data_IF_124732030543
#
_entry.id   IF_124732030543
#
_cell.length_a   1.000
_cell.length_b   1.000
_cell.length_c   1.000
_cell.angle_alpha   90.00
_cell.angle_beta   90.00
_cell.angle_gamma   90.00
#
_symmetry.space_group_name_H-M   'P 1'
#
loop_
_entity.id
_entity.type
_entity.pdbx_description
1 polymer ?
#
# COMPACT_ATOMS: atom_id res chain seq x y z
N UNK A 1 21.15 24.62 48.50
CA UNK A 1 20.70 24.56 47.28
C UNK A 1 20.56 22.77 47.02
N UNK A 2 19.19 22.41 46.95
CA UNK A 2 19.24 21.05 47.46
C UNK A 2 19.43 20.15 45.77
N UNK A 3 19.96 19.81 45.48
CA UNK A 3 20.00 18.89 43.84
C UNK A 3 19.30 17.70 44.07
N UNK A 4 17.77 17.93 43.21
CA UNK A 4 17.19 16.50 42.83
C UNK A 4 17.80 15.60 41.65
N UNK A 5 18.62 14.43 41.81
CA UNK A 5 18.74 13.61 41.15
C UNK A 5 17.47 12.75 40.63
N UNK A 6 17.06 13.51 39.50
CA UNK A 6 16.27 12.69 38.67
C UNK A 6 16.58 11.62 37.48
N UNK A 7 16.27 10.25 38.39
CA UNK A 7 17.02 9.28 37.66
C UNK A 7 15.96 8.53 36.32
N UNK A 8 16.38 8.99 35.52
CA UNK A 8 16.01 8.64 34.20
C UNK A 8 15.92 6.90 34.41
N UNK A 9 14.60 6.26 34.24
CA UNK A 9 14.53 5.21 33.83
C UNK A 9 14.51 4.36 32.29
N UNK A 10 15.88 4.13 31.61
CA UNK A 10 15.54 3.64 30.33
C UNK A 10 14.57 2.26 30.09
N UNK A 11 13.25 2.72 29.89
CA UNK A 11 12.71 1.73 29.55
C UNK A 11 13.25 0.57 27.87
N UNK A 12 14.01 -0.16 27.78
CA UNK A 12 13.85 -0.89 26.70
C UNK A 12 12.83 -0.93 26.03
N UNK A 13 11.93 -0.41 25.10
CA UNK A 13 10.32 -0.60 24.04
C UNK A 13 11.10 -1.78 23.53
N UNK A 14 10.45 -2.81 23.23
CA UNK A 14 11.41 -4.00 22.79
C UNK A 14 9.77 -3.57 21.35
N UNK A 15 10.53 -3.12 20.82
CA UNK A 15 9.34 -3.12 18.92
C UNK A 15 9.42 -5.04 18.47
N UNK A 16 8.28 -5.08 18.45
CA UNK A 16 8.14 -5.96 17.88
C UNK A 16 7.27 -5.54 16.53
N UNK A 17 7.58 -6.03 15.10
CA UNK A 17 7.22 -5.69 14.19
C UNK A 17 5.56 -6.10 13.95
N UNK A 18 4.86 -6.28 13.35
CA UNK A 18 3.35 -6.39 12.86
C UNK A 18 3.54 -7.80 12.35
N UNK A 19 2.50 -8.48 13.23
CA UNK A 19 2.15 -10.27 12.96
C UNK A 19 2.09 -10.28 11.14
N UNK A 20 2.66 -11.22 10.28
CA UNK A 20 2.57 -11.47 9.33
C UNK A 20 1.52 -12.17 9.19
N UNK A 21 0.19 -11.81 7.82
CA UNK A 21 -1.26 -12.60 7.80
C UNK A 21 -0.22 -14.32 7.70
N UNK A 22 -1.40 -15.09 8.09
CA UNK A 22 -1.06 -16.86 7.72
C UNK A 22 -1.46 -17.40 5.97
N UNK A 23 -1.76 -16.34 5.25
CA UNK A 23 -2.24 -16.39 3.98
C UNK A 23 -4.17 -16.61 3.71
N UNK A 24 -4.77 -16.44 5.14
CA UNK A 24 -5.79 -16.10 5.01
C UNK A 24 -6.16 -14.70 4.29
N UNK A 25 -6.90 -14.73 3.20
CA UNK A 25 -7.27 -13.54 3.05
C UNK A 25 -8.77 -12.88 3.61
N UNK A 26 -8.67 -11.38 3.81
CA UNK A 26 -10.25 -11.10 4.28
C UNK A 26 -11.37 -11.13 3.60
N UNK A 27 -12.34 -11.48 3.67
CA UNK A 27 -13.58 -11.60 3.20
C UNK A 27 -14.08 -9.79 2.73
N UNK A 28 -14.31 -9.40 1.88
CA UNK A 28 -14.67 -8.12 1.32
C UNK A 28 -16.05 -7.93 2.42
N UNK A 29 -16.50 -6.93 2.63
CA UNK A 29 -17.58 -6.27 3.22
C UNK A 29 -18.63 -5.38 2.06
N UNK A 30 -18.12 -5.22 0.78
CA UNK A 30 -19.19 -4.30 0.04
C UNK A 30 -18.01 -4.03 -1.20
N UNK A 31 -18.63 -3.87 -2.51
CA UNK A 31 -17.68 -3.46 -3.44
C UNK A 31 -18.63 -1.71 -3.90
N UNK A 32 -17.03 -1.46 -4.38
CA UNK A 32 -17.28 0.15 -4.75
C UNK A 32 -15.92 0.50 -6.00
N UNK A 33 -17.15 0.46 -7.10
CA UNK A 33 -16.60 1.32 -8.12
C UNK A 33 -16.36 2.32 -8.59
N UNK A 34 -15.06 2.89 -8.82
CA UNK A 34 -14.59 4.81 -9.08
C UNK A 34 -14.41 4.70 -10.53
N UNK A 35 -15.25 6.05 -11.10
CA UNK A 35 -14.89 6.58 -12.53
C UNK A 35 -14.00 7.01 -12.87
N UNK A 36 -13.24 6.84 -11.86
CA UNK A 36 -11.39 7.49 -12.23
C UNK A 36 -10.86 6.86 -10.42
N UNK A 37 -9.11 7.01 -10.64
CA UNK A 37 -8.68 7.35 -9.63
C UNK A 37 -9.32 8.00 -8.35
N UNK A 38 -8.60 7.23 -7.41
CA UNK A 38 -9.53 8.40 -6.30
C UNK A 38 -8.61 8.56 -5.34
N UNK A 39 -8.25 9.93 -5.17
CA UNK A 39 -7.19 10.72 -4.67
C UNK A 39 -7.30 10.58 -2.68
N UNK A 40 -6.69 9.93 -2.21
CA UNK A 40 -6.46 10.59 -1.07
C UNK A 40 -5.53 11.51 -0.50
N UNK A 41 -6.29 13.01 -0.27
CA UNK A 41 -5.48 13.93 -0.40
C UNK A 41 -4.46 14.10 1.00
N UNK A 42 -3.06 14.97 0.52
CA UNK A 42 -2.35 14.92 2.29
C UNK A 42 -2.89 14.90 3.55
N UNK A 43 -2.48 14.11 4.34
CA UNK A 43 -2.99 14.15 5.68
C UNK A 43 -3.92 13.86 5.85
N UNK A 44 -5.06 13.18 5.15
CA UNK A 44 -6.33 12.21 4.98
C UNK A 44 -6.28 11.27 5.31
N UNK A 45 -6.96 10.19 5.78
CA UNK A 45 -7.27 8.82 5.91
C UNK A 45 -7.99 8.36 5.63
N UNK A 46 -8.10 7.43 4.49
CA UNK A 46 -9.49 6.75 4.08
C UNK A 46 -9.10 5.27 4.32
N UNK A 47 -10.24 5.21 5.13
CA UNK A 47 -10.70 3.57 5.60
C UNK A 47 -11.95 3.18 5.01
N UNK A 48 -11.78 2.14 3.97
CA UNK A 48 -12.67 1.75 3.01
C UNK A 48 -13.41 0.68 4.27
N UNK A 49 -12.96 0.24 5.52
CA UNK A 49 -14.07 -0.57 6.34
C UNK A 49 -13.57 -1.91 5.33
N UNK A 50 -12.80 -2.71 4.39
CA UNK A 50 -12.65 -3.96 3.97
C UNK A 50 -13.28 -3.99 2.86
N UNK A 51 -14.20 -3.10 2.43
CA UNK A 51 -14.63 -3.13 0.78
C UNK A 51 -13.69 -3.12 0.13
N UNK A 52 -13.92 -3.97 -1.33
CA UNK A 52 -13.17 -3.94 -2.60
C UNK A 52 -13.53 -3.11 -3.34
N UNK A 53 -12.58 -2.01 -3.47
CA UNK A 53 -12.29 -0.64 -4.53
C UNK A 53 -11.73 -1.35 -5.97
N UNK A 54 -12.18 -1.11 -6.70
CA UNK A 54 -11.97 -1.08 -8.10
C UNK A 54 -12.16 -0.01 -9.35
N UNK A 55 -11.83 0.61 -10.47
CA UNK A 55 -12.21 0.93 -11.63
C UNK A 55 -13.29 0.88 -12.45
N UNK A 56 -14.59 1.18 -12.65
CA UNK A 56 -16.08 0.82 -13.57
C UNK A 56 -15.79 0.56 -14.75
N UNK A 57 -14.16 1.60 -15.45
CA UNK A 57 -13.93 1.55 -16.84
C UNK A 57 -12.23 1.16 -17.06
N UNK A 58 -12.01 0.01 -16.29
CA UNK A 58 -10.45 -0.62 -16.78
C UNK A 58 -10.34 -1.98 -16.65
N UNK A 59 -9.77 -2.48 -17.44
CA UNK A 59 -9.49 -3.62 -17.59
C UNK A 59 -7.94 -4.19 -17.67
N UNK A 60 -7.51 -5.34 -16.51
CA UNK A 60 -6.30 -5.33 -16.56
C UNK A 60 -5.31 -5.39 -18.14
N UNK A 61 -4.54 -5.17 -18.42
CA UNK A 61 -3.77 -5.30 -19.52
C UNK A 61 -2.32 -6.07 -19.46
N UNK A 62 -1.74 -7.12 -18.34
CA UNK A 62 -1.14 -7.32 -17.96
C UNK A 62 0.32 -6.24 -17.59
N UNK A 63 1.50 -6.48 -17.78
CA UNK A 63 2.71 -5.91 -17.94
C UNK A 63 2.65 -4.90 -18.78
N UNK A 64 1.88 -4.15 -19.24
CA UNK A 64 1.39 -2.83 -19.72
C UNK A 64 1.58 -1.63 -18.83
N UNK A 65 2.86 -0.80 -18.87
CA UNK A 65 2.86 0.50 -18.30
C UNK A 65 1.79 1.21 -18.03
N UNK A 66 1.50 1.98 -17.95
CA UNK A 66 0.37 2.89 -17.70
C UNK A 66 1.16 4.62 -17.39
N UNK A 67 0.90 5.68 -18.54
CA UNK A 67 1.33 6.76 -18.51
C UNK A 67 0.93 7.78 -17.09
N UNK A 68 1.02 7.48 -15.74
CA UNK A 68 0.75 8.28 -14.65
C UNK A 68 -0.21 7.50 -13.84
N UNK A 69 -0.73 8.42 -12.92
CA UNK A 69 -1.87 7.70 -11.94
C UNK A 69 -2.99 7.42 -12.16
N UNK A 70 -3.61 7.81 -13.49
CA UNK A 70 -4.76 8.12 -14.10
C UNK A 70 -5.67 6.50 -14.60
N UNK A 71 -4.43 5.12 -14.33
CA UNK A 71 -5.55 4.25 -14.44
C UNK A 71 -4.81 2.92 -12.71
N UNK A 72 -4.52 4.06 -11.92
CA UNK A 72 -4.21 3.09 -10.28
C UNK A 72 -5.73 3.42 -9.99
N UNK A 73 -6.30 2.19 -8.70
CA UNK A 73 -7.38 2.71 -8.01
C UNK A 73 -7.11 3.73 -6.93
N UNK A 74 -6.52 4.08 -6.48
CA UNK A 74 -5.97 5.00 -5.59
C UNK A 74 -4.90 6.24 -5.84
N UNK A 75 -4.46 6.96 -5.54
CA UNK A 75 -3.59 7.79 -5.51
C UNK A 75 -3.41 8.55 -4.42
N UNK A 76 -2.38 8.06 -3.11
CA UNK A 76 -2.24 8.49 -1.94
C UNK A 76 -0.98 9.32 -1.79
N UNK A 77 -1.44 10.64 -1.49
CA UNK A 77 -0.63 11.61 -1.65
C UNK A 77 -0.07 11.49 -0.31
N UNK A 78 0.85 12.89 -0.18
CA UNK A 78 2.55 12.74 1.38
C UNK A 78 1.31 13.05 2.17
N UNK A 79 1.96 12.12 3.39
CA UNK A 79 1.54 12.12 4.84
C UNK A 79 -0.29 11.65 4.67
N UNK A 80 -0.44 11.19 3.55
CA UNK A 80 -1.85 10.80 3.65
C UNK A 80 -2.13 9.37 3.87
N UNK A 81 -2.98 8.44 4.46
CA UNK A 81 -2.95 7.16 5.03
C UNK A 81 -4.23 6.60 4.07
N UNK A 82 -4.00 5.38 3.56
CA UNK A 82 -5.10 3.99 2.75
C UNK A 82 -5.33 2.93 3.87
N UNK A 83 -6.53 2.51 4.06
CA UNK A 83 -6.47 1.61 5.34
C UNK A 83 -7.79 0.86 5.01
N UNK A 84 -7.35 -0.71 5.32
CA UNK A 84 -8.93 -1.48 5.55
C UNK A 84 -9.26 -1.58 3.86
N UNK A 85 -8.86 -1.57 3.10
CA UNK A 85 -8.60 -1.43 1.48
C UNK A 85 -8.45 -3.03 0.71
N UNK A 86 -9.57 -3.30 0.42
CA UNK A 86 -9.39 -4.79 -0.69
C UNK A 86 -9.26 -3.90 -2.09
N UNK A 87 -8.07 -3.90 -3.02
CA UNK A 87 -8.08 -3.87 -4.74
C UNK A 87 -8.42 -5.26 -5.43
N UNK A 88 -9.90 -4.62 -5.92
CA UNK A 88 -10.21 -6.00 -7.21
C UNK A 88 -9.57 -5.95 -8.18
N UNK A 89 -9.89 -6.70 -9.00
CA UNK A 89 -9.54 -6.73 -10.29
C UNK A 89 -9.37 -6.20 -11.38
N UNK A 90 -10.45 -4.94 -11.66
CA UNK A 90 -10.63 -4.15 -12.37
C UNK A 90 -9.46 -2.89 -12.13
N UNK A 91 -8.35 -2.87 -12.28
CA UNK A 91 -7.25 -2.55 -12.33
C UNK A 91 -6.16 -2.21 -13.54
N UNK A 92 -5.25 -1.69 -13.82
CA UNK A 92 -4.36 -1.53 -14.32
C UNK A 92 -2.81 -1.79 -13.62
N UNK A 93 -3.05 -0.20 -12.82
CA UNK A 93 -1.94 -0.09 -11.43
C UNK A 93 -2.92 -0.31 -10.27
N UNK A 94 -2.40 -0.79 -9.53
CA UNK A 94 -3.51 -0.94 -8.23
C UNK A 94 -3.53 0.56 -7.23
N UNK A 95 -2.18 0.76 -6.20
CA UNK A 95 -2.04 2.61 -5.92
C UNK A 95 -0.45 3.03 -5.99
N UNK A 96 -0.75 4.40 -5.96
CA UNK A 96 0.25 4.96 -6.61
C UNK A 96 0.58 6.34 -5.01
N UNK A 97 1.96 5.90 -4.88
CA UNK A 97 1.99 7.12 -3.65
C UNK A 97 3.50 8.23 -4.50
N UNK A 98 3.24 9.70 -5.07
CA UNK A 98 3.65 9.68 -6.27
C UNK A 98 4.60 10.79 -5.74
N UNK A 99 4.72 11.19 -3.96
CA UNK A 99 5.59 11.99 -3.54
C UNK A 99 5.96 11.38 -2.36
N UNK A 100 6.32 10.42 -2.45
CA UNK A 100 6.61 9.50 -1.26
C UNK A 100 5.50 10.12 0.04
N UNK A 101 5.93 9.27 1.11
CA UNK A 101 5.21 9.99 2.62
C UNK A 101 4.03 9.37 2.81
N UNK A 102 3.33 8.89 1.98
CA UNK A 102 1.79 7.72 2.03
C UNK A 102 2.51 6.68 3.21
N UNK A 103 1.24 6.26 3.82
CA UNK A 103 1.02 5.11 4.83
C UNK A 103 -0.12 4.29 4.01
N UNK A 104 0.26 2.92 3.88
CA UNK A 104 -0.63 2.07 3.34
C UNK A 104 -0.62 0.74 3.92
N UNK A 105 -1.80 0.57 5.11
CA UNK A 105 -1.90 -0.02 6.31
C UNK A 105 -3.18 -1.01 6.09
N UNK A 106 -3.25 -2.39 6.26
CA UNK A 106 -4.18 -3.70 6.00
C UNK A 106 -5.10 -3.15 4.49
N UNK A 107 -3.85 -3.08 3.68
CA UNK A 107 -4.29 -2.86 2.28
C UNK A 107 -3.94 -4.34 1.39
N UNK A 108 -5.18 -4.85 0.59
CA UNK A 108 -5.08 -6.28 0.30
C UNK A 108 -5.38 -6.29 -1.66
N UNK A 109 -4.65 -6.88 -2.01
CA UNK A 109 -4.43 -6.86 -3.84
C UNK A 109 -4.98 -8.38 -3.87
N UNK A 110 -6.29 -8.49 -4.70
CA UNK A 110 -6.41 -9.86 -5.22
C UNK A 110 -5.80 -10.12 -5.81
N UNK A 111 -5.64 -9.42 -7.34
CA UNK A 111 -4.94 -10.20 -8.65
C UNK A 111 -4.12 -9.19 -8.84
N UNK A 112 -2.58 -8.89 -8.78
CA UNK A 112 -1.62 -7.72 -8.88
C UNK A 112 -1.61 -8.13 -10.76
N UNK A 113 -1.91 -6.65 -11.05
CA UNK A 113 -2.37 -6.50 -12.84
C UNK A 113 -0.56 -6.44 -12.87
N UNK A 114 -0.32 -4.66 -13.20
CA UNK A 114 1.11 -4.74 -13.47
C UNK A 114 2.03 -4.45 -12.27
N UNK A 115 1.51 -3.44 -11.83
CA UNK A 115 2.04 -3.38 -10.14
C UNK A 115 1.24 -2.71 -8.92
N UNK A 116 0.99 -3.62 -7.56
CA UNK A 116 -0.24 -3.49 -6.95
C UNK A 116 0.48 -2.41 -6.18
N UNK A 117 1.67 -1.76 -5.95
CA UNK A 117 2.04 -0.19 -5.06
C UNK A 117 2.91 0.21 -5.53
N UNK A 118 2.97 1.08 -6.23
CA UNK A 118 3.84 2.15 -7.35
C UNK A 118 4.35 3.46 -6.26
N UNK A 119 5.44 3.79 -5.61
CA UNK A 119 5.81 4.95 -4.73
C UNK A 119 7.26 5.80 -5.93
N UNK A 120 6.78 6.50 -5.85
CA UNK A 120 7.33 7.67 -6.71
C UNK A 120 7.94 9.00 -6.13
N UNK A 121 8.69 9.95 -6.33
CA UNK A 121 8.82 11.40 -6.07
C UNK A 121 9.55 11.02 -4.81
N UNK A 122 9.66 12.63 -3.94
CA UNK A 122 9.88 12.38 -2.61
C UNK A 122 11.01 12.95 -2.45
N UNK A 123 11.38 12.90 -1.35
CA UNK A 123 13.16 13.38 -1.12
C UNK A 123 14.05 12.03 0.03
N UNK A 124 15.54 12.23 -0.46
CA UNK A 124 16.36 11.30 0.42
C UNK A 124 15.85 11.41 1.92
N UNK A 125 14.88 11.76 2.46
CA UNK A 125 14.16 12.20 3.86
C UNK A 125 12.99 11.37 4.25
N UNK A 126 12.13 11.15 3.02
CA UNK A 126 10.97 10.56 2.80
C UNK A 126 11.00 9.37 3.33
N UNK A 127 9.79 8.94 3.83
CA UNK A 127 9.39 7.62 4.41
C UNK A 127 7.88 7.17 4.35
N UNK A 128 7.86 6.42 3.49
CA UNK A 128 6.57 5.46 2.88
C UNK A 128 6.40 4.65 3.87
N UNK A 129 5.49 4.04 4.28
CA UNK A 129 4.97 2.65 5.06
C UNK A 129 3.69 1.78 4.10
N UNK A 130 3.99 0.49 4.22
CA UNK A 130 3.75 -0.33 3.95
C UNK A 130 3.17 -1.42 5.62
N UNK A 131 2.32 -1.73 6.01
CA UNK A 131 1.91 -1.81 7.57
C UNK A 131 0.89 -2.79 7.40
N UNK A 132 1.10 -4.16 7.54
CA UNK A 132 -0.10 -4.95 7.24
C UNK A 132 -0.02 -5.53 5.65
N UNK A 133 -1.69 -6.36 5.68
CA UNK A 133 -2.14 -6.33 3.95
C UNK A 133 -1.27 -7.51 3.67
N UNK A 134 -1.43 -7.71 2.20
CA UNK A 134 -0.98 -8.69 1.01
C UNK A 134 -1.13 -8.52 -0.15
N UNK A 135 -0.54 -9.23 -0.89
CA UNK A 135 -1.00 -8.79 -1.97
C UNK A 135 -0.61 -10.36 -3.40
N UNK A 136 -1.46 -10.82 -3.77
CA UNK A 136 -1.19 -11.96 -4.39
C UNK A 136 -1.32 -11.82 -6.06
N UNK A 137 -0.79 -12.54 -6.97
CA UNK A 137 -0.43 -13.24 -8.37
C UNK A 137 0.11 -12.07 -9.18
N UNK A 138 1.37 -10.96 -8.77
CA UNK A 138 1.84 -10.79 -9.07
C UNK A 138 2.99 -11.15 -10.26
N UNK A 139 2.73 -11.23 -11.72
CA UNK A 139 3.53 -11.70 -12.11
C UNK A 139 5.21 -11.25 -12.38
N UNK A 140 5.49 -9.50 -11.64
CA UNK A 140 6.62 -9.30 -11.85
C UNK A 140 6.94 -8.51 -10.23
N UNK A 141 6.69 -7.44 -10.34
CA UNK A 141 6.97 -7.04 -8.77
C UNK A 141 5.77 -6.38 -8.28
N UNK A 142 5.43 -6.50 -6.81
CA UNK A 142 4.11 -6.30 -5.92
C UNK A 142 4.25 -4.44 -5.38
N UNK A 143 5.92 -4.55 -4.95
CA UNK A 143 6.36 -2.92 -4.70
C UNK A 143 6.89 -2.44 -5.06
N UNK A 144 6.77 -1.19 -6.51
CA UNK A 144 7.49 -0.78 -6.99
C UNK A 144 8.08 0.81 -6.42
N UNK A 145 9.44 0.62 -6.04
CA UNK A 145 10.04 2.02 -5.41
C UNK A 145 10.70 2.75 -6.40
N UNK A 146 10.18 3.41 -7.34
CA UNK A 146 10.94 4.78 -8.48
C UNK A 146 11.21 5.67 -7.65
N UNK A 147 10.88 6.45 -6.42
CA UNK A 147 11.44 7.59 -5.51
C UNK A 147 12.52 7.37 -5.09
N UNK A 148 12.54 8.68 -4.22
CA UNK A 148 13.61 8.64 -2.96
C UNK A 148 13.39 8.27 -1.67
N UNK A 149 13.89 8.08 -0.84
CA UNK A 149 13.59 8.07 0.55
C UNK A 149 13.72 6.51 1.12
N UNK A 150 13.08 5.91 2.03
CA UNK A 150 12.95 4.88 2.51
C UNK A 150 11.24 3.89 2.69
N UNK A 151 11.43 3.10 2.20
CA UNK A 151 10.09 2.36 2.24
C UNK A 151 10.03 1.34 3.61
N UNK A 152 9.59 1.31 4.15
CA UNK A 152 8.93 0.14 5.59
C UNK A 152 8.32 -0.75 5.11
N UNK A 153 8.38 -1.84 5.17
CA UNK A 153 7.50 -2.91 4.99
C UNK A 153 7.37 -3.58 6.30
N UNK A 154 6.51 -3.84 6.77
CA UNK A 154 6.40 -4.39 8.14
C UNK A 154 4.81 -5.39 7.82
N UNK A 155 5.20 -7.09 8.39
CA UNK A 155 3.59 -7.81 8.44
C UNK A 155 2.97 -7.93 7.23
N UNK A 156 3.84 -7.58 6.15
CA UNK A 156 2.92 -7.93 4.98
C UNK A 156 3.46 -9.25 4.20
N UNK A 157 1.99 -9.89 3.81
CA UNK A 157 1.88 -11.22 3.42
C UNK A 157 1.98 -11.07 1.35
N UNK A 158 2.77 -12.16 0.79
CA UNK A 158 2.84 -11.95 -0.56
C UNK A 158 2.88 -13.41 -1.16
N UNK A 159 2.06 -14.10 -2.15
CA UNK A 159 1.61 -15.37 -2.55
C UNK A 159 1.61 -14.91 -4.06
N UNK A 160 2.42 -16.24 -4.85
CA UNK A 160 2.37 -16.61 -6.11
C UNK A 160 3.04 -15.39 -6.71
N UNK A 161 4.50 -14.78 -6.29
CA UNK A 161 4.48 -13.77 -6.90
C UNK A 161 5.71 -14.09 -7.40
N UNK A 162 5.86 -13.50 -8.97
CA UNK A 162 7.34 -13.87 -10.07
C UNK A 162 7.10 -14.94 -10.09
N UNK A 163 6.05 -16.07 -10.05
CA UNK A 163 5.86 -17.47 -10.93
C UNK A 163 4.88 -17.73 -11.39
N UNK A 164 4.30 -16.65 -11.82
CA UNK A 164 3.50 -17.36 -13.41
C UNK A 164 4.04 -17.39 -14.74
N UNK A 165 3.95 -18.46 -15.36
CA UNK A 165 3.92 -19.26 -16.19
C UNK A 165 3.20 -18.48 -17.42
N UNK A 166 3.35 -17.24 -17.87
CA UNK A 166 2.53 -16.48 -18.56
C UNK A 166 1.05 -17.10 -19.23
N UNK A 167 0.00 -16.43 -18.60
CA UNK A 167 -1.42 -16.47 -19.06
C UNK A 167 -1.44 -16.02 -20.34
#
# INVERSE_FOLDING_TARGET
MLQFLATFALGASIAFGLPVPDGTWPTSQGNVSFAEVYVVKSGEVFDGGMNTYELSNVTCLGQTESNGTSTAVFDVQPGATLRNVIIGTNQMEGVHCEMSDCTIENVWWEDVCEDALSIKGGNASSVSRVLGGGARYADDKVIQHNGFGTVVVDGFYAQDFAERDAK
#
